data_IF_085603588589
#
_entry.id   IF_085603588589
#
_cell.length_a   1.000
_cell.length_b   1.000
_cell.length_c   1.000
_cell.angle_alpha   90.00
_cell.angle_beta   90.00
_cell.angle_gamma   90.00
#
_symmetry.space_group_name_H-M   'P 1'
#
loop_
_entity.id
_entity.type
_entity.pdbx_description
1 polymer ?
#
# COMPACT_ATOMS: atom_id res chain seq x y z
N UNK A 1 -7.25 21.73 21.89
CA UNK A 1 -7.17 23.50 21.51
C UNK A 1 -5.56 23.80 21.51
N UNK A 2 -4.62 23.16 22.33
CA UNK A 2 -3.38 23.02 22.13
C UNK A 2 -2.39 22.47 21.56
N UNK A 3 -3.31 20.68 21.60
CA UNK A 3 -2.34 19.30 20.35
C UNK A 3 -3.15 20.08 18.74
N UNK A 4 -3.91 20.77 18.79
CA UNK A 4 -4.60 20.89 17.57
C UNK A 4 -3.74 22.02 16.63
N UNK A 5 -2.87 23.31 17.22
CA UNK A 5 -2.16 24.02 16.94
C UNK A 5 -0.55 23.74 16.58
N UNK A 6 -0.32 22.80 17.25
CA UNK A 6 1.20 22.19 17.56
C UNK A 6 0.84 21.15 16.02
N UNK A 7 -0.41 20.49 15.76
CA UNK A 7 -0.47 19.56 14.93
C UNK A 7 -0.71 20.38 13.43
N UNK A 8 -1.03 21.21 13.43
CA UNK A 8 -0.87 22.29 11.74
C UNK A 8 0.07 23.00 11.70
N UNK A 9 0.82 22.89 13.04
CA UNK A 9 2.47 23.96 12.64
C UNK A 9 3.00 22.33 12.17
N UNK A 10 2.98 20.89 12.45
CA UNK A 10 3.65 20.10 11.40
C UNK A 10 3.59 19.87 10.42
N UNK A 11 2.31 19.94 10.23
CA UNK A 11 1.83 20.11 8.95
C UNK A 11 2.41 20.42 7.95
N UNK A 12 2.14 21.93 8.21
CA UNK A 12 2.97 23.45 7.29
C UNK A 12 4.73 22.77 7.04
N UNK A 13 5.24 22.57 7.97
CA UNK A 13 6.25 22.41 7.97
C UNK A 13 6.82 21.38 7.12
N UNK A 14 6.09 20.34 7.12
CA UNK A 14 6.36 18.94 6.57
C UNK A 14 6.14 19.09 4.82
N UNK A 15 5.05 20.02 4.45
CA UNK A 15 4.54 20.72 3.47
C UNK A 15 5.83 21.45 3.03
N UNK A 16 6.24 22.47 3.58
CA UNK A 16 7.75 23.28 2.97
C UNK A 16 9.35 22.02 3.47
N UNK A 17 8.67 21.36 4.02
CA UNK A 17 10.55 19.93 4.06
C UNK A 17 10.64 19.53 2.26
N UNK A 18 9.25 18.60 1.93
CA UNK A 18 8.50 18.16 1.06
C UNK A 18 8.92 19.43 0.08
N UNK A 19 7.99 20.05 -0.19
CA UNK A 19 9.04 21.61 -1.29
C UNK A 19 10.35 21.70 -1.38
N UNK A 20 11.09 21.43 -0.64
CA UNK A 20 12.73 21.79 -0.72
C UNK A 20 13.12 20.54 -0.96
N UNK A 21 12.66 19.73 -1.56
CA UNK A 21 13.10 18.43 -1.90
C UNK A 21 14.14 17.67 -0.54
N UNK A 22 13.33 18.16 0.83
CA UNK A 22 13.97 17.33 2.25
C UNK A 22 13.01 16.67 2.38
N UNK A 23 12.95 15.42 1.21
CA UNK A 23 12.21 14.39 1.65
C UNK A 23 12.28 13.21 3.33
N UNK A 24 13.36 12.71 3.22
CA UNK A 24 13.24 12.33 5.02
C UNK A 24 13.44 13.44 6.16
N UNK A 25 13.40 15.10 5.90
CA UNK A 25 13.16 15.88 7.20
C UNK A 25 11.22 15.79 7.05
N UNK A 26 11.15 15.96 5.70
CA UNK A 26 9.25 16.00 5.74
C UNK A 26 8.88 14.68 6.36
N UNK A 27 9.33 13.06 6.11
CA UNK A 27 8.84 12.14 5.86
C UNK A 27 8.61 11.88 7.84
N UNK A 28 9.66 12.29 8.51
CA UNK A 28 10.01 12.33 9.47
C UNK A 28 9.28 13.35 10.45
N UNK A 29 8.61 14.47 10.19
CA UNK A 29 7.65 15.42 10.13
C UNK A 29 6.43 15.05 10.44
N UNK A 30 6.17 14.10 8.61
CA UNK A 30 4.69 13.78 8.82
C UNK A 30 4.15 13.09 9.71
N UNK A 31 5.10 11.78 10.05
CA UNK A 31 5.34 10.31 11.02
C UNK A 31 5.16 10.80 12.25
N UNK A 32 5.55 12.19 12.59
CA UNK A 32 5.57 13.19 13.96
C UNK A 32 4.04 13.48 14.28
N UNK A 33 3.56 14.20 13.04
CA UNK A 33 2.09 14.52 12.90
C UNK A 33 1.13 13.40 13.46
N UNK A 34 0.67 12.44 12.54
CA UNK A 34 0.60 11.06 12.19
C UNK A 34 0.36 10.62 14.32
N UNK A 35 1.42 10.05 14.60
CA UNK A 35 1.26 10.26 16.12
C UNK A 35 0.94 10.72 17.24
N UNK A 36 0.87 12.51 16.66
CA UNK A 36 0.51 13.61 17.62
C UNK A 36 -1.09 13.47 17.63
N UNK A 37 -1.80 12.88 16.36
CA UNK A 37 -2.79 12.78 16.11
C UNK A 37 -3.88 12.23 17.16
N UNK A 38 -4.51 12.93 17.85
CA UNK A 38 -4.87 12.53 19.01
C UNK A 38 -6.34 11.22 18.97
N UNK A 39 -5.86 10.60 19.81
CA UNK A 39 -6.89 8.75 19.83
C UNK A 39 -8.62 9.25 20.26
N UNK A 40 -8.42 10.17 21.12
CA UNK A 40 -9.69 10.68 21.96
C UNK A 40 -10.96 11.02 21.34
N UNK A 41 -10.98 11.46 20.09
CA UNK A 41 -11.94 11.40 18.81
C UNK A 41 -10.93 10.80 17.36
N UNK A 42 -9.99 10.99 17.20
CA UNK A 42 -8.94 10.37 16.78
C UNK A 42 -9.31 10.09 15.31
N UNK A 43 -9.38 11.21 14.47
CA UNK A 43 -9.83 10.85 12.91
C UNK A 43 -8.79 10.19 12.35
N UNK A 44 -8.67 8.59 12.17
CA UNK A 44 -7.97 7.72 12.31
C UNK A 44 -7.49 7.55 10.92
N UNK A 45 -8.56 8.06 10.31
CA UNK A 45 -8.12 8.21 8.34
C UNK A 45 -7.06 9.37 8.28
N UNK A 46 -7.29 10.33 8.74
CA UNK A 46 -6.05 11.58 9.10
C UNK A 46 -4.54 10.64 9.22
N UNK A 47 -4.67 9.75 10.44
CA UNK A 47 -3.45 9.64 10.59
C UNK A 47 -2.70 7.91 9.52
N UNK A 48 -3.67 7.79 9.03
CA UNK A 48 -3.52 7.05 7.99
C UNK A 48 -3.06 7.81 7.11
N UNK A 49 -3.71 9.18 6.46
CA UNK A 49 -3.06 10.07 5.16
C UNK A 49 -1.64 10.47 5.52
N UNK A 50 -1.42 10.75 6.71
CA UNK A 50 -0.02 11.29 7.18
C UNK A 50 0.94 10.51 7.18
N UNK A 51 0.57 9.07 7.58
CA UNK A 51 1.63 7.62 6.88
C UNK A 51 2.01 7.65 5.58
N UNK A 52 1.36 7.40 5.15
CA UNK A 52 0.56 7.52 3.42
C UNK A 52 2.08 8.74 2.84
N UNK A 53 1.80 9.83 3.26
CA UNK A 53 2.94 11.07 2.98
C UNK A 53 4.18 10.74 3.46
N UNK A 54 4.59 10.12 4.98
CA UNK A 54 5.33 9.77 5.34
C UNK A 54 6.61 8.78 4.13
N UNK A 55 5.35 7.56 4.21
CA UNK A 55 6.35 7.08 3.50
C UNK A 55 6.29 7.19 2.26
N UNK A 56 5.58 7.50 1.40
CA UNK A 56 5.95 8.32 -0.01
C UNK A 56 6.91 9.32 0.42
N UNK A 57 7.81 10.18 1.51
CA UNK A 57 9.11 11.07 0.82
C UNK A 57 10.26 9.90 1.33
N UNK A 58 9.90 9.05 2.61
CA UNK A 58 10.78 7.90 2.46
C UNK A 58 10.98 7.01 1.03
N UNK A 59 10.12 6.66 0.12
CA UNK A 59 10.21 6.24 -0.48
C UNK A 59 10.78 6.94 -1.67
N UNK A 60 10.86 8.39 -1.87
CA UNK A 60 11.79 9.41 -2.69
C UNK A 60 13.28 9.17 -2.51
N UNK A 61 13.59 8.90 -1.82
CA UNK A 61 15.13 8.49 -1.01
C UNK A 61 15.45 7.07 -0.74
N UNK A 62 14.51 6.24 -1.46
CA UNK A 62 14.65 4.59 -1.41
C UNK A 62 14.85 4.02 0.16
N UNK A 63 14.15 4.60 0.66
CA UNK A 63 14.70 4.55 2.18
C UNK A 63 13.71 2.97 2.77
N UNK A 64 14.35 2.14 3.54
CA UNK A 64 13.52 0.92 4.06
C UNK A 64 12.37 1.02 5.20
N UNK A 65 12.69 2.33 5.84
CA UNK A 65 11.40 2.40 6.87
C UNK A 65 10.03 2.81 6.16
N UNK A 66 9.88 3.29 4.30
CA UNK A 66 8.84 3.16 3.96
C UNK A 66 7.71 2.33 3.76
N UNK A 67 8.55 1.21 3.64
CA UNK A 67 8.03 -0.14 3.74
C UNK A 67 7.36 -0.44 5.02
N UNK A 68 7.60 0.00 6.46
CA UNK A 68 6.98 -0.60 7.83
C UNK A 68 6.13 0.61 8.04
N UNK A 69 6.18 1.76 7.22
CA UNK A 69 5.21 3.06 7.42
C UNK A 69 4.15 2.90 6.78
N UNK A 70 4.01 2.09 5.77
CA UNK A 70 3.24 1.98 4.68
C UNK A 70 2.13 0.56 5.45
N UNK A 71 2.52 -0.26 5.96
CA UNK A 71 2.25 -0.91 6.85
C UNK A 71 1.54 -0.03 8.01
N UNK A 72 2.00 0.65 8.78
CA UNK A 72 1.42 1.08 9.71
C UNK A 72 -0.01 2.08 9.04
N UNK A 73 0.50 2.53 8.07
CA UNK A 73 -1.00 3.36 7.39
C UNK A 73 -2.26 2.29 7.14
N UNK A 74 -1.68 1.23 6.78
CA UNK A 74 -2.68 0.35 6.39
C UNK A 74 -3.53 0.02 7.32
N UNK A 75 -2.65 -0.26 8.72
CA UNK A 75 -3.50 -1.06 9.73
C UNK A 75 -4.19 0.17 10.51
N UNK A 76 -4.03 1.44 10.09
CA UNK A 76 -5.06 2.63 10.56
C UNK A 76 -5.91 2.32 9.85
N UNK A 77 -6.47 2.56 8.76
CA UNK A 77 -7.24 2.24 7.44
C UNK A 77 -7.89 1.07 8.31
N UNK A 78 -7.50 -0.08 8.69
CA UNK A 78 -8.17 -1.32 8.90
C UNK A 78 -8.98 -0.73 10.21
N UNK A 79 -7.87 -0.27 11.60
CA UNK A 79 -8.92 0.50 12.86
C UNK A 79 -9.88 1.20 12.74
N UNK A 80 -10.11 1.84 11.58
CA UNK A 80 -10.48 3.02 10.98
C UNK A 80 -12.23 2.41 10.36
N UNK A 81 -11.92 1.40 10.02
CA UNK A 81 -13.20 0.78 9.62
C UNK A 81 -13.60 -0.24 10.46
N UNK A 82 -12.99 -0.51 11.18
CA UNK A 82 -13.55 -1.17 12.53
C UNK A 82 -14.44 -0.47 13.44
N UNK A 83 -14.39 0.41 13.77
CA UNK A 83 -14.79 1.33 14.60
C UNK A 83 -15.96 2.14 13.99
N UNK A 84 -16.05 2.21 13.00
CA UNK A 84 -16.93 2.97 11.46
C UNK A 84 -18.45 1.90 11.36
N UNK A 85 -17.91 0.98 11.54
CA UNK A 85 -18.60 0.11 11.27
C UNK A 85 -19.78 -0.01 9.48
N UNK A 86 -19.45 1.00 8.78
CA UNK A 86 -19.75 1.22 7.33
C UNK A 86 -18.64 0.51 6.58
N UNK A 87 -19.17 -0.85 6.41
CA UNK A 87 -18.64 -1.72 5.63
C UNK A 87 -18.15 -1.32 4.47
N UNK A 88 -18.17 -0.12 3.75
CA UNK A 88 -17.73 0.70 2.84
C UNK A 88 -16.19 1.18 2.34
N UNK A 89 -15.47 1.37 3.85
CA UNK A 89 -14.26 1.36 3.29
C UNK A 89 -13.09 0.78 3.50
N UNK A 90 -13.10 -0.25 3.95
CA UNK A 90 -12.06 -1.72 3.63
C UNK A 90 -11.88 -1.34 2.73
N UNK A 91 -12.49 -0.89 1.62
CA UNK A 91 -11.33 -1.17 -0.13
C UNK A 91 -10.89 0.11 -0.24
N UNK A 92 -10.12 0.96 1.04
CA UNK A 92 -9.44 2.37 0.86
C UNK A 92 -7.70 1.42 1.76
N UNK A 93 -8.27 0.24 2.56
CA UNK A 93 -6.87 -0.39 2.92
C UNK A 93 -6.61 -1.62 2.09
N UNK A 94 -7.04 -1.93 1.28
CA UNK A 94 -7.31 -3.12 0.39
C UNK A 94 -6.47 -2.16 -0.72
N UNK A 95 -6.88 -1.38 -1.46
CA UNK A 95 -6.11 -0.56 -2.46
C UNK A 95 -5.12 0.17 -2.25
N UNK A 96 -4.95 0.81 -0.56
CA UNK A 96 -3.49 0.77 -0.30
C UNK A 96 -2.60 -0.44 -0.27
N UNK A 97 -2.71 -1.11 0.41
CA UNK A 97 -2.11 -2.12 0.54
C UNK A 97 -1.40 -2.47 -1.39
N UNK A 98 -2.29 -3.29 -2.22
CA UNK A 98 -2.34 -3.34 -3.61
C UNK A 98 -1.31 -2.10 -4.13
N UNK A 99 -1.47 -1.42 -3.94
CA UNK A 99 -0.72 -0.22 -4.43
C UNK A 99 0.77 0.20 -3.83
N UNK A 100 1.11 -0.27 -2.37
CA UNK A 100 2.25 -0.43 -2.03
C UNK A 100 3.12 -1.76 -2.59
N UNK A 101 2.18 -2.85 -2.46
CA UNK A 101 2.92 -3.84 -3.51
C UNK A 101 3.40 -3.87 -5.01
N UNK A 102 2.58 -3.33 -5.93
CA UNK A 102 3.10 -2.27 -7.05
C UNK A 102 4.80 -2.13 -6.61
N UNK A 103 4.60 -0.86 -6.01
CA UNK A 103 5.29 -0.02 -5.95
C UNK A 103 6.80 -0.68 -5.21
N UNK A 104 6.51 -1.73 -4.74
CA UNK A 104 7.46 -2.26 -4.12
C UNK A 104 8.33 -3.39 -5.23
N UNK A 105 7.18 -4.09 -5.75
CA UNK A 105 8.05 -4.92 -7.37
C UNK A 105 8.22 -4.02 -8.35
N UNK A 106 7.78 -2.37 -8.69
CA UNK A 106 8.46 -1.87 -9.78
C UNK A 106 9.66 -0.95 -9.65
N UNK A 107 9.19 -0.06 -8.52
CA UNK A 107 10.55 0.60 -7.94
C UNK A 107 11.49 0.15 -6.96
N UNK A 108 11.63 -0.80 -6.05
CA UNK A 108 12.81 -1.55 -5.59
C UNK A 108 12.63 -2.91 -5.80
N UNK A 109 12.14 -3.49 -6.80
CA UNK A 109 12.51 -4.35 -7.42
C UNK A 109 12.59 -5.85 -5.65
N UNK A 110 11.84 -5.45 -5.12
CA UNK A 110 11.72 -5.82 -3.68
C UNK A 110 10.63 -7.07 -4.05
N UNK A 111 10.41 -8.30 -4.64
CA UNK A 111 9.60 -9.24 -4.72
C UNK A 111 9.01 -9.42 -3.44
N UNK A 112 9.69 -9.99 -2.59
CA UNK A 112 9.14 -10.35 -1.06
C UNK A 112 8.54 -9.45 -0.18
N UNK A 113 8.74 -8.52 0.12
CA UNK A 113 7.74 -6.75 0.29
C UNK A 113 6.70 -6.50 -0.70
N UNK A 114 6.59 -7.03 -1.99
CA UNK A 114 5.66 -6.83 -2.73
C UNK A 114 4.86 -8.08 -2.49
N UNK A 115 4.81 -8.92 -2.14
CA UNK A 115 3.73 -10.29 -2.00
C UNK A 115 3.16 -9.92 -0.85
N UNK A 116 4.18 -9.47 0.42
CA UNK A 116 3.90 -9.03 1.55
C UNK A 116 2.67 -8.49 1.72
N UNK A 117 2.30 -6.99 0.96
CA UNK A 117 1.37 -6.58 0.64
C UNK A 117 0.09 -6.91 0.01
N UNK A 118 0.05 -7.53 -1.47
CA UNK A 118 -0.55 -8.55 -1.58
C UNK A 118 -1.83 -9.21 -0.87
N UNK A 119 -0.57 -10.21 -0.11
CA UNK A 119 -1.33 -11.28 0.68
C UNK A 119 -2.15 -10.17 1.72
N UNK A 120 -1.73 -9.53 2.06
CA UNK A 120 -2.45 -8.73 3.01
C UNK A 120 -3.58 -8.20 2.22
N UNK A 121 -3.94 -7.48 0.91
CA UNK A 121 -4.67 -7.24 0.58
C UNK A 121 -5.87 -8.04 0.47
N UNK A 122 -5.50 -9.43 -0.10
CA UNK A 122 -6.01 -10.85 -0.37
C UNK A 122 -6.67 -11.00 1.03
N UNK A 123 -5.92 -11.03 2.14
CA UNK A 123 -6.39 -11.73 3.53
C UNK A 123 -7.81 -10.60 3.54
N UNK A 124 -7.31 -9.17 3.64
CA UNK A 124 -8.47 -8.58 3.88
C UNK A 124 -10.05 -8.61 2.86
N UNK A 125 -9.54 -9.07 1.63
CA UNK A 125 -10.99 -9.52 0.87
C UNK A 125 -11.27 -10.52 1.40
N UNK A 126 -10.69 -11.66 1.77
CA UNK A 126 -11.26 -12.72 2.11
C UNK A 126 -11.88 -12.11 3.86
N UNK A 127 -11.75 -11.81 4.56
CA UNK A 127 -12.16 -11.59 6.14
C UNK A 127 -13.49 -10.47 5.99
N UNK A 128 -13.53 -9.80 4.91
CA UNK A 128 -14.87 -8.75 4.81
C UNK A 128 -16.10 -9.37 3.58
N UNK A 129 -15.43 -10.90 3.32
CA UNK A 129 -16.37 -11.12 2.35
C UNK A 129 -16.30 -10.40 0.83
N UNK A 130 -15.55 -9.34 0.44
CA UNK A 130 -14.92 -8.64 -0.57
C UNK A 130 -14.94 -9.89 -1.97
N UNK A 131 -15.76 -9.95 -2.81
CA UNK A 131 -15.34 -11.01 -4.00
C UNK A 131 -14.55 -10.16 -4.94
N UNK A 132 -13.56 -10.72 -5.23
CA UNK A 132 -12.86 -10.19 -6.31
C UNK A 132 -14.08 -10.58 -7.55
N UNK A 133 -14.09 -8.87 -8.43
CA UNK A 133 -14.56 -9.27 -9.21
C UNK A 133 -13.42 -8.91 -10.65
N UNK A 134 -12.97 -10.25 -10.88
CA UNK A 134 -11.72 -9.94 -11.84
C UNK A 134 -12.92 -9.33 -13.03
N UNK A 135 -12.13 -8.11 -13.78
CA UNK A 135 -12.73 -7.59 -15.42
C UNK A 135 -12.49 -8.63 -16.24
N UNK A 136 -11.34 -9.78 -16.02
CA UNK A 136 -11.15 -10.74 -17.14
C UNK A 136 -12.21 -11.90 -16.82
N UNK A 137 -13.36 -12.51 -17.46
CA UNK A 137 -13.78 -13.64 -17.36
C UNK A 137 -13.05 -14.91 -16.88
N UNK A 138 -13.24 -15.59 -16.12
CA UNK A 138 -12.31 -17.12 -16.25
C UNK A 138 -12.26 -17.63 -17.49
N UNK A 139 -12.85 -17.46 -18.96
CA UNK A 139 -13.16 -17.86 -19.69
C UNK A 139 -12.06 -17.45 -20.44
N UNK A 140 -11.53 -16.17 -20.17
CA UNK A 140 -10.35 -15.72 -20.55
C UNK A 140 -9.18 -15.93 -20.32
N UNK A 141 -9.13 -15.83 -18.98
CA UNK A 141 -7.74 -16.00 -18.13
C UNK A 141 -7.65 -17.89 -18.36
N UNK A 142 -8.57 -18.67 -18.17
CA UNK A 142 -8.28 -20.34 -18.76
C UNK A 142 -7.86 -20.07 -20.53
N UNK A 143 -8.43 -18.99 -21.26
CA UNK A 143 -7.86 -19.37 -22.57
C UNK A 143 -6.17 -18.85 -22.55
N UNK A 144 -5.69 -17.63 -22.03
CA UNK A 144 -4.44 -17.22 -21.64
C UNK A 144 -3.62 -18.41 -20.70
N UNK A 145 -3.70 -18.94 -19.91
CA UNK A 145 -3.50 -20.31 -19.61
C UNK A 145 -3.35 -21.45 -20.51
N UNK A 146 -3.91 -21.66 -21.47
CA UNK A 146 -3.75 -22.55 -22.21
C UNK A 146 -3.10 -22.41 -23.78
N UNK A 147 -2.76 -21.19 -23.59
CA UNK A 147 -1.74 -20.71 -24.87
C UNK A 147 -0.46 -20.26 -24.21
N UNK A 148 -0.33 -19.81 -22.89
CA UNK A 148 0.86 -20.32 -22.59
C UNK A 148 1.34 -21.24 -22.14
N UNK A 149 0.82 -22.52 -21.65
CA UNK A 149 1.31 -24.01 -21.58
C UNK A 149 1.25 -24.77 -23.31
N UNK A 150 0.60 -24.25 -24.34
CA UNK A 150 0.98 -25.34 -25.44
C UNK A 150 2.01 -24.19 -25.78
N UNK A 151 2.36 -22.58 -26.13
CA UNK A 151 3.73 -22.23 -26.27
C UNK A 151 5.19 -22.69 -25.43
N UNK A 152 4.94 -23.23 -24.29
CA UNK A 152 6.03 -23.61 -23.28
C UNK A 152 6.40 -25.03 -23.71
N UNK A 153 5.22 -25.78 -24.26
CA UNK A 153 5.69 -27.37 -24.56
C UNK A 153 6.56 -26.92 -26.44
N UNK A 154 5.40 -26.43 -26.55
CA UNK A 154 5.74 -26.27 -28.09
C UNK A 154 7.76 -26.22 -27.86
N UNK A 155 8.28 -25.06 -27.22
CA UNK A 155 9.68 -25.19 -27.07
C UNK A 155 10.29 -26.27 -26.71
N UNK A 156 9.87 -26.88 -25.75
CA UNK A 156 10.27 -28.18 -24.99
C UNK A 156 10.78 -29.24 -26.01
N UNK A 157 9.53 -29.40 -26.77
CA UNK A 157 9.35 -30.22 -27.90
C UNK A 157 10.58 -29.98 -29.27
N UNK A 158 10.99 -28.78 -29.27
CA UNK A 158 11.64 -27.63 -30.52
C UNK A 158 13.08 -28.25 -29.81
N UNK A 159 13.34 -28.15 -28.19
CA UNK A 159 14.86 -28.26 -27.84
C UNK A 159 15.17 -29.90 -27.62
N UNK A 160 14.12 -30.77 -27.12
CA UNK A 160 14.28 -32.55 -27.22
C UNK A 160 14.45 -32.90 -29.03
N UNK A 161 13.92 -31.78 -29.74
CA UNK A 161 14.78 -32.33 -31.49
C UNK A 161 16.22 -31.80 -31.45
N UNK A 162 16.79 -31.00 -30.61
CA UNK A 162 18.13 -30.40 -30.88
C UNK A 162 18.92 -31.11 -30.22
N UNK A 163 19.01 -32.36 -29.03
CA UNK A 163 19.70 -32.91 -28.30
C UNK A 163 19.94 -34.55 -29.05
#
# INVERSE_FOLDING_TARGET
MESDEKYWDLLTKAIEYKKDGRWEDAAHVYLKAAQLADTEDGDLRRIAIYLVESANCYRNTLSEEAFNIYKMSINAYIEYVLIDLLKNNIGQAIAQAVECGYIYEREFGDLEKSNDFYDQADDLRVKVGYEHICEFPDEYMLKILLEISYALNLELEVILYLI
#
